data_IF_597917228824
#
_entry.id   IF_597917228824
#
_cell.length_a   1.000
_cell.length_b   1.000
_cell.length_c   1.000
_cell.angle_alpha   90.00
_cell.angle_beta   90.00
_cell.angle_gamma   90.00
#
_symmetry.space_group_name_H-M   'P 1'
#
loop_
_entity.id
_entity.type
_entity.pdbx_description
1 polymer ?
#
# COMPACT_ATOMS: atom_id res chain seq x y z
N UNK A 1 -71.18 -2.19 -17.41
CA UNK A 1 -71.43 -3.17 -16.66
C UNK A 1 -70.39 -4.52 -17.20
N UNK A 2 -69.25 -4.46 -17.14
CA UNK A 2 -68.69 -5.66 -17.21
C UNK A 2 -67.56 -6.20 -16.45
N UNK A 3 -67.05 -6.84 -15.45
CA UNK A 3 -66.66 -7.47 -14.82
C UNK A 3 -65.50 -7.53 -14.96
N UNK A 4 -64.40 -6.48 -14.48
CA UNK A 4 -62.32 -7.35 -14.92
C UNK A 4 -62.28 -8.23 -13.64
N UNK A 5 -61.80 -9.91 -13.66
CA UNK A 5 -61.44 -10.64 -12.85
C UNK A 5 -60.14 -10.90 -13.32
N UNK A 6 -59.45 -10.55 -12.23
CA UNK A 6 -57.86 -10.48 -11.93
C UNK A 6 -57.75 -11.92 -11.41
N UNK A 7 -57.05 -12.55 -12.75
CA UNK A 7 -56.48 -13.96 -12.56
C UNK A 7 -54.79 -13.47 -11.99
N UNK A 8 -54.72 -13.39 -10.76
CA UNK A 8 -53.35 -13.40 -9.91
C UNK A 8 -53.22 -14.66 -10.08
N UNK A 9 -51.88 -14.80 -11.42
CA UNK A 9 -51.00 -15.96 -11.72
C UNK A 9 -49.99 -16.13 -10.34
N UNK A 10 -50.22 -16.92 -9.12
CA UNK A 10 -50.00 -17.79 -8.42
C UNK A 10 -48.28 -17.82 -8.72
N UNK A 11 -47.26 -16.99 -8.90
CA UNK A 11 -45.82 -17.56 -9.31
C UNK A 11 -45.33 -17.93 -8.23
N UNK A 12 -45.51 -19.45 -8.64
CA UNK A 12 -44.22 -20.49 -7.59
C UNK A 12 -42.94 -19.90 -8.46
N UNK A 13 -42.73 -19.07 -7.44
CA UNK A 13 -41.16 -18.75 -7.29
C UNK A 13 -40.39 -20.34 -6.82
N UNK A 14 -40.32 -21.21 -7.52
CA UNK A 14 -38.87 -22.15 -7.11
C UNK A 14 -38.03 -21.47 -7.17
N UNK A 15 -37.26 -21.62 -5.52
CA UNK A 15 -36.32 -21.08 -4.94
C UNK A 15 -35.29 -21.60 -5.86
N UNK A 16 -34.44 -20.73 -6.54
CA UNK A 16 -33.37 -20.83 -7.83
C UNK A 16 -32.68 -21.50 -6.80
N UNK A 17 -32.12 -22.55 -6.63
CA UNK A 17 -31.06 -23.79 -6.77
C UNK A 17 -29.83 -22.62 -6.66
N UNK A 18 -29.41 -22.71 -4.90
CA UNK A 18 -28.69 -22.43 -4.36
C UNK A 18 -27.16 -22.89 -3.80
N UNK A 19 -26.02 -22.69 -3.62
CA UNK A 19 -24.99 -23.36 -3.03
C UNK A 19 -24.04 -21.78 -2.27
N UNK A 20 -23.81 -21.55 -1.40
CA UNK A 20 -23.27 -20.17 -0.70
C UNK A 20 -22.70 -20.65 0.64
N UNK A 21 -21.62 -19.75 0.85
CA UNK A 21 -20.55 -19.79 1.85
C UNK A 21 -21.12 -18.46 2.60
N UNK A 22 -20.54 -19.17 3.74
CA UNK A 22 -20.00 -17.62 4.73
C UNK A 22 -18.94 -16.50 4.57
N UNK A 23 -18.01 -17.29 3.79
CA UNK A 23 -16.76 -16.56 3.74
C UNK A 23 -16.84 -16.49 2.06
N UNK A 24 -15.90 -15.35 1.69
CA UNK A 24 -14.96 -15.85 0.29
C UNK A 24 -13.73 -16.41 0.63
N UNK A 25 -12.95 -16.27 1.51
CA UNK A 25 -11.58 -16.59 1.62
C UNK A 25 -11.34 -17.76 3.16
N UNK A 26 -11.38 -18.55 2.59
CA UNK A 26 -10.51 -19.51 3.93
C UNK A 26 -9.66 -19.52 3.97
N UNK A 27 -8.93 -19.48 5.63
CA UNK A 27 -7.42 -20.29 6.33
C UNK A 27 -6.99 -21.46 5.63
N UNK A 28 -6.15 -21.83 5.32
CA UNK A 28 -5.74 -23.43 4.74
C UNK A 28 -5.99 -24.09 6.13
N UNK A 29 -6.19 -25.23 5.50
CA UNK A 29 -7.37 -25.96 6.67
C UNK A 29 -8.16 -26.00 7.27
N UNK A 30 -8.35 -24.41 7.42
CA UNK A 30 -10.16 -23.84 7.72
C UNK A 30 -11.04 -25.23 7.56
N UNK A 31 -12.25 -25.30 8.34
CA UNK A 31 -13.56 -25.98 8.26
C UNK A 31 -14.20 -25.14 7.02
N UNK A 32 -14.65 -25.90 5.99
CA UNK A 32 -15.57 -25.04 4.84
C UNK A 32 -16.80 -25.81 5.17
N UNK A 33 -17.81 -24.60 5.86
CA UNK A 33 -19.32 -24.82 5.66
C UNK A 33 -20.22 -24.13 4.78
N UNK A 34 -20.65 -24.97 3.30
CA UNK A 34 -21.77 -24.77 2.41
C UNK A 34 -22.98 -24.33 2.72
N UNK A 35 -23.91 -23.81 2.63
CA UNK A 35 -24.96 -23.18 2.92
C UNK A 35 -26.28 -23.76 1.45
N UNK A 36 -26.62 -24.59 1.69
CA UNK A 36 -27.54 -25.00 0.01
C UNK A 36 -29.11 -24.84 0.28
N UNK A 37 -29.89 -24.63 -0.91
CA UNK A 37 -31.46 -24.61 -1.13
C UNK A 37 -31.65 -24.63 -2.16
N UNK A 38 -33.05 -25.30 -2.39
CA UNK A 38 -33.45 -25.46 -3.68
C UNK A 38 -33.53 -26.42 -4.36
N UNK A 39 -32.65 -28.18 -3.83
CA UNK A 39 -32.35 -29.16 -4.19
C UNK A 39 -33.38 -29.76 -4.57
N UNK A 40 -33.67 -30.76 -5.87
CA UNK A 40 -34.54 -31.50 -6.04
C UNK A 40 -35.34 -32.26 -4.74
N UNK A 41 -34.49 -32.87 -3.51
CA UNK A 41 -34.70 -34.28 -2.31
C UNK A 41 -34.51 -35.48 -2.87
N UNK A 42 -33.87 -35.55 -3.77
CA UNK A 42 -33.24 -37.03 -4.55
C UNK A 42 -32.03 -36.95 -3.05
N UNK A 43 -32.24 -38.45 -2.25
CA UNK A 43 -30.93 -38.75 -1.75
C UNK A 43 -29.93 -38.95 -2.23
N UNK A 44 -29.66 -38.96 -3.50
CA UNK A 44 -28.58 -38.69 -4.48
C UNK A 44 -27.85 -37.21 -5.01
N UNK A 45 -28.72 -36.31 -4.72
CA UNK A 45 -28.23 -34.98 -4.89
C UNK A 45 -27.03 -34.77 -4.20
N UNK A 46 -25.62 -34.18 -4.27
CA UNK A 46 -24.79 -33.83 -4.13
C UNK A 46 -24.21 -32.65 -4.22
N UNK A 47 -23.16 -32.61 -3.24
CA UNK A 47 -22.62 -31.08 -3.42
C UNK A 47 -20.80 -31.40 -3.15
N UNK A 48 -20.10 -30.73 -4.48
CA UNK A 48 -18.54 -30.79 -4.56
C UNK A 48 -18.04 -29.63 -4.10
N UNK A 49 -17.18 -29.71 -3.60
CA UNK A 49 -15.48 -28.72 -3.77
C UNK A 49 -14.54 -28.97 -4.82
N UNK A 50 -14.70 -28.02 -5.92
CA UNK A 50 -13.82 -28.59 -6.77
C UNK A 50 -12.77 -27.13 -7.38
N UNK A 51 -11.16 -27.40 -7.55
CA UNK A 51 -10.67 -26.32 -8.43
C UNK A 51 -11.85 -25.56 -9.27
N UNK A 52 -11.49 -24.86 -8.86
CA UNK A 52 -11.56 -23.64 -10.13
C UNK A 52 -11.37 -23.55 -11.81
N UNK A 53 -12.31 -23.95 -12.46
CA UNK A 53 -12.04 -24.07 -13.58
C UNK A 53 -11.94 -25.32 -14.31
N UNK A 54 -11.58 -26.44 -13.41
CA UNK A 54 -11.26 -28.02 -13.85
C UNK A 54 -12.92 -28.71 -14.15
N UNK A 55 -12.48 -29.71 -14.78
CA UNK A 55 -13.83 -30.72 -15.91
C UNK A 55 -15.02 -30.45 -14.69
N UNK A 56 -16.27 -30.57 -14.87
CA UNK A 56 -17.60 -30.97 -14.45
C UNK A 56 -17.50 -32.20 -13.41
N UNK A 57 -16.60 -32.97 -13.86
CA UNK A 57 -16.46 -34.56 -12.97
C UNK A 57 -15.46 -34.57 -12.30
N UNK A 58 -14.17 -33.35 -11.89
CA UNK A 58 -13.28 -33.23 -11.13
C UNK A 58 -13.81 -32.52 -10.11
N UNK A 59 -13.35 -33.51 -9.36
CA UNK A 59 -13.25 -33.14 -7.57
C UNK A 59 -12.34 -33.52 -6.25
N UNK A 60 -12.61 -32.54 -5.35
CA UNK A 60 -10.94 -32.48 -4.22
C UNK A 60 -11.60 -33.02 -3.28
N UNK A 61 -13.38 -32.80 -3.17
CA UNK A 61 -14.38 -33.32 -1.58
C UNK A 61 -15.58 -32.91 -1.93
N UNK A 62 -16.64 -34.11 -1.71
CA UNK A 62 -17.91 -34.14 -2.08
C UNK A 62 -18.44 -34.49 -1.13
N UNK A 63 -19.92 -34.60 -1.05
CA UNK A 63 -20.90 -34.97 -0.09
C UNK A 63 -22.08 -34.96 -0.58
N UNK A 64 -23.04 -35.98 -0.41
CA UNK A 64 -24.56 -35.88 -0.64
C UNK A 64 -25.40 -35.37 0.24
N UNK A 65 -26.44 -34.60 -0.15
CA UNK A 65 -27.18 -34.11 0.74
C UNK A 65 -28.05 -34.47 1.59
N UNK A 66 -28.46 -36.00 1.34
CA UNK A 66 -29.27 -36.83 2.01
C UNK A 66 -31.12 -37.16 1.46
N UNK A 67 -30.84 -36.76 1.00
CA UNK A 67 -32.92 -36.52 0.24
C UNK A 67 -32.84 -34.57 0.48
N UNK A 68 -32.12 -33.91 1.28
CA UNK A 68 -32.74 -32.68 2.32
C UNK A 68 -32.36 -31.82 0.84
N UNK A 69 -33.83 -30.80 0.68
CA UNK A 69 -33.72 -29.79 0.03
C UNK A 69 -33.45 -28.38 0.47
N UNK A 70 -32.81 -28.39 1.44
CA UNK A 70 -32.10 -26.90 1.62
C UNK A 70 -31.46 -27.75 3.14
N UNK A 71 -30.38 -26.84 3.42
CA UNK A 71 -29.37 -27.37 4.68
C UNK A 71 -28.04 -27.08 4.47
N UNK A 72 -27.02 -27.20 5.46
CA UNK A 72 -25.26 -27.01 5.73
C UNK A 72 -24.92 -28.31 5.23
N UNK A 73 -23.52 -28.36 4.75
CA UNK A 73 -22.46 -29.42 4.82
C UNK A 73 -21.08 -28.85 5.05
N UNK A 74 -20.47 -29.52 5.91
CA UNK A 74 -19.52 -29.12 6.49
C UNK A 74 -18.56 -30.24 5.68
N UNK A 75 -17.54 -29.45 5.54
CA UNK A 75 -16.55 -29.93 4.15
C UNK A 75 -15.09 -29.60 5.35
N UNK A 76 -13.88 -30.99 5.53
CA UNK A 76 -12.61 -30.45 5.94
C UNK A 76 -11.63 -29.58 5.00
N UNK A 77 -11.06 -28.72 6.25
CA UNK A 77 -10.23 -27.96 5.57
C UNK A 77 -9.50 -28.43 4.53
N UNK A 78 -9.24 -27.23 3.10
CA UNK A 78 -8.49 -28.41 2.33
C UNK A 78 -7.20 -27.32 2.29
N UNK A 79 -6.04 -27.86 1.28
CA UNK A 79 -4.91 -26.64 1.05
C UNK A 79 -5.15 -25.40 0.27
N UNK A 80 -3.94 -24.35 -0.13
CA UNK A 80 -4.83 -23.54 -0.77
C UNK A 80 -4.90 -23.68 -2.59
N UNK A 81 -5.79 -23.06 -3.17
CA UNK A 81 -6.29 -22.98 -4.15
C UNK A 81 -7.09 -22.26 -4.44
N UNK A 82 -7.64 -21.88 -5.51
CA UNK A 82 -9.35 -21.23 -6.16
C UNK A 82 -9.89 -22.68 -5.95
N UNK A 83 -10.58 -22.25 -5.50
CA UNK A 83 -12.01 -23.62 -5.84
C UNK A 83 -13.27 -22.73 -6.15
N UNK A 84 -14.16 -23.99 -6.19
CA UNK A 84 -15.71 -23.21 -6.19
C UNK A 84 -16.32 -24.79 -5.61
N UNK A 85 -17.43 -24.34 -5.30
CA UNK A 85 -18.68 -24.88 -4.68
C UNK A 85 -19.15 -25.51 -5.67
N UNK A 86 -19.81 -26.72 -6.04
CA UNK A 86 -20.62 -27.12 -7.11
C UNK A 86 -21.70 -27.98 -6.83
N UNK A 87 -23.06 -27.84 -7.13
CA UNK A 87 -24.32 -28.51 -7.08
C UNK A 87 -24.53 -29.55 -8.24
N UNK A 88 -24.73 -30.53 -8.00
CA UNK A 88 -25.49 -31.94 -8.74
C UNK A 88 -26.64 -32.77 -8.48
N UNK A 89 -27.46 -33.30 -9.07
CA UNK A 89 -28.32 -33.96 -8.79
C UNK A 89 -28.33 -36.01 -9.12
N UNK A 90 -28.63 -36.31 -8.05
CA UNK A 90 -28.75 -37.80 -8.77
C UNK A 90 -27.68 -38.20 -8.98
N UNK A 91 -26.33 -38.59 -8.57
CA UNK A 91 -25.45 -38.70 -9.24
C UNK A 91 -25.16 -38.55 -10.89
N UNK A 92 -25.17 -37.43 -11.18
CA UNK A 92 -25.09 -36.72 -12.72
C UNK A 92 -24.02 -35.75 -12.41
N UNK A 93 -22.85 -35.83 -13.18
CA UNK A 93 -21.64 -34.86 -13.53
C UNK A 93 -21.56 -33.27 -14.08
N UNK A 94 -23.54 -33.01 -13.99
CA UNK A 94 -23.91 -31.78 -14.76
C UNK A 94 -23.87 -30.61 -13.56
N UNK A 95 -22.90 -29.94 -13.59
CA UNK A 95 -23.10 -28.68 -12.75
C UNK A 95 -24.45 -28.08 -12.55
N UNK A 96 -25.44 -27.62 -11.54
CA UNK A 96 -26.42 -26.95 -11.67
C UNK A 96 -26.35 -25.69 -10.67
N UNK A 97 -25.34 -25.88 -9.89
CA UNK A 97 -24.89 -24.40 -9.21
C UNK A 97 -23.77 -24.18 -8.78
N UNK A 98 -23.24 -23.31 -8.68
CA UNK A 98 -21.61 -22.96 -8.82
C UNK A 98 -21.55 -22.20 -7.48
N UNK A 99 -20.56 -22.15 -6.96
CA UNK A 99 -20.10 -20.51 -6.45
C UNK A 99 -18.45 -20.53 -5.73
N UNK A 100 -17.98 -19.42 -6.28
CA UNK A 100 -16.05 -19.18 -6.27
C UNK A 100 -15.67 -18.91 -4.83
N UNK A 101 -14.83 -19.18 -4.22
CA UNK A 101 -13.89 -19.08 -2.79
C UNK A 101 -12.04 -19.51 -3.32
N UNK A 102 -11.54 -18.56 -2.39
CA UNK A 102 -10.24 -19.00 -2.15
C UNK A 102 -9.84 -19.57 -0.75
N UNK A 103 -8.70 -20.59 -0.87
CA UNK A 103 -7.97 -21.17 0.42
C UNK A 103 -6.80 -20.21 0.39
N UNK A 104 -6.46 -19.64 1.29
CA UNK A 104 -5.21 -18.90 1.86
C UNK A 104 -5.60 -16.96 1.67
N UNK A 105 -4.24 -16.51 2.18
CA UNK A 105 -4.45 -15.29 2.37
C UNK A 105 -4.73 -14.36 1.44
N UNK A 106 -5.68 -13.44 1.18
CA UNK A 106 -5.49 -12.44 0.42
C UNK A 106 -4.09 -11.61 0.50
N UNK A 107 -3.31 -10.72 -0.41
CA UNK A 107 -2.57 -10.10 -0.67
C UNK A 107 -2.15 -9.17 0.73
N UNK A 108 -1.96 -9.47 2.07
CA UNK A 108 -2.70 -8.62 3.24
C UNK A 108 -1.31 -9.34 4.02
N UNK A 109 -0.53 -7.86 4.79
CA UNK A 109 0.45 -8.63 5.40
C UNK A 109 1.97 -9.02 5.06
N UNK A 110 1.81 -9.08 3.63
CA UNK A 110 3.05 -10.05 3.18
C UNK A 110 4.36 -9.44 2.91
N UNK A 111 5.17 -9.68 3.62
CA UNK A 111 6.69 -9.47 3.90
C UNK A 111 7.49 -10.02 3.58
N UNK A 112 8.88 -9.52 2.67
CA UNK A 112 10.21 -10.33 2.55
C UNK A 112 11.01 -9.06 2.41
N UNK A 113 12.19 -9.06 3.64
CA UNK A 113 13.01 -7.75 3.72
C UNK A 113 14.24 -8.70 3.82
N UNK A 114 15.37 -7.58 3.05
CA UNK A 114 16.55 -8.23 3.87
C UNK A 114 17.38 -7.42 4.91
N UNK A 115 17.84 -8.15 6.23
CA UNK A 115 18.55 -7.31 7.19
C UNK A 115 18.62 -6.07 7.15
N UNK A 116 19.78 -5.79 6.03
CA UNK A 116 20.09 -4.53 5.62
C UNK A 116 19.84 -3.87 4.22
N UNK A 117 19.71 -2.88 3.67
CA UNK A 117 19.53 -2.12 2.84
C UNK A 117 20.46 -2.00 1.95
N UNK A 118 21.50 -2.23 2.34
CA UNK A 118 22.96 -2.38 1.77
C UNK A 118 24.30 -3.71 2.14
N UNK A 119 24.27 -4.18 1.37
CA UNK A 119 25.58 -5.72 1.45
C UNK A 119 26.56 -5.01 0.95
N UNK A 120 27.94 -5.53 1.14
CA UNK A 120 29.08 -5.57 0.80
C UNK A 120 29.21 -6.71 -0.63
N UNK A 121 30.06 -6.55 -1.87
CA UNK A 121 29.82 -7.62 -2.40
C UNK A 121 29.97 -9.08 -2.32
N UNK A 122 29.58 -9.85 -2.63
CA UNK A 122 29.85 -11.50 -1.66
C UNK A 122 29.30 -11.45 -0.47
N UNK A 123 28.89 -10.72 -0.08
CA UNK A 123 28.38 -10.64 1.41
C UNK A 123 26.89 -11.79 1.49
N UNK A 124 26.88 -12.46 2.24
CA UNK A 124 25.15 -12.96 2.60
C UNK A 124 23.82 -12.09 2.34
N UNK A 125 22.99 -12.47 2.01
CA UNK A 125 21.96 -11.80 2.22
C UNK A 125 21.01 -12.80 2.78
N UNK A 126 20.63 -12.10 3.91
CA UNK A 126 19.17 -12.68 5.03
C UNK A 126 18.05 -12.17 4.88
N UNK A 127 16.63 -12.81 4.45
CA UNK A 127 15.46 -12.53 4.01
C UNK A 127 14.83 -12.83 5.04
N UNK A 128 14.20 -12.00 5.88
CA UNK A 128 13.42 -12.15 6.53
C UNK A 128 11.96 -12.11 5.87
N UNK A 129 10.67 -13.39 6.13
CA UNK A 129 9.59 -12.90 5.31
C UNK A 129 8.45 -13.54 6.34
N UNK A 130 7.09 -13.11 5.98
CA UNK A 130 6.20 -13.18 7.17
C UNK A 130 4.91 -13.49 6.14
N UNK A 131 3.72 -14.05 6.45
CA UNK A 131 2.45 -13.70 5.61
C UNK A 131 2.42 -14.91 4.33
N UNK A 132 3.09 -15.45 3.96
CA UNK A 132 3.01 -16.25 3.16
C UNK A 132 1.90 -17.46 3.36
N UNK A 133 1.25 -18.12 2.20
CA UNK A 133 -0.07 -18.64 2.69
C UNK A 133 0.33 -20.13 2.60
N UNK A 134 1.58 -20.55 3.05
CA UNK A 134 2.51 -21.98 2.77
C UNK A 134 2.35 -22.70 1.95
N UNK A 135 2.28 -22.98 1.12
CA UNK A 135 1.95 -23.69 0.02
C UNK A 135 3.45 -24.60 0.07
N UNK A 136 3.54 -25.32 -0.64
CA UNK A 136 4.92 -26.59 -0.22
C UNK A 136 6.16 -25.69 -1.40
N UNK A 137 5.34 -25.16 -2.39
CA UNK A 137 5.90 -24.28 -3.87
C UNK A 137 5.94 -22.46 -3.79
N UNK A 138 5.91 -22.27 -2.65
CA UNK A 138 5.82 -20.93 -2.39
C UNK A 138 7.64 -20.10 -2.18
N UNK A 139 8.00 -19.43 -3.12
CA UNK A 139 9.37 -18.93 -3.52
C UNK A 139 9.70 -17.47 -2.85
N UNK A 140 10.67 -17.23 -2.69
CA UNK A 140 11.30 -15.76 -2.54
C UNK A 140 12.53 -16.22 -3.68
N UNK A 141 12.49 -15.10 -4.19
CA UNK A 141 13.54 -14.58 -5.21
C UNK A 141 14.55 -13.50 -4.76
N UNK A 142 15.89 -13.48 -5.13
CA UNK A 142 16.70 -12.21 -5.49
C UNK A 142 16.67 -12.07 -7.37
N UNK A 143 16.29 -11.09 -7.13
CA UNK A 143 16.29 -10.26 -8.80
C UNK A 143 16.89 -9.13 -9.28
N UNK A 144 17.31 -8.66 -10.42
CA UNK A 144 17.34 -7.08 -10.56
C UNK A 144 16.76 -6.13 -10.71
N UNK A 145 16.87 -4.86 -10.25
CA UNK A 145 15.68 -3.89 -10.44
C UNK A 145 15.15 -3.88 -12.14
N UNK A 146 14.11 -4.32 -12.21
CA UNK A 146 13.19 -4.00 -13.10
C UNK A 146 13.78 -5.23 -14.43
N UNK A 147 13.96 -5.96 -14.06
CA UNK A 147 14.00 -7.41 -14.44
C UNK A 147 12.77 -7.67 -14.91
N UNK A 148 12.64 -8.75 -15.51
CA UNK A 148 11.09 -9.18 -15.64
C UNK A 148 10.75 -10.35 -14.57
N UNK A 149 9.32 -10.55 -14.33
CA UNK A 149 8.96 -11.26 -13.11
C UNK A 149 9.74 -13.08 -12.91
N UNK A 150 9.45 -13.45 -14.45
CA UNK A 150 10.49 -14.67 -15.07
C UNK A 150 11.84 -14.74 -14.47
N UNK A 151 12.44 -13.69 -14.33
CA UNK A 151 14.05 -13.74 -14.15
C UNK A 151 14.28 -13.25 -12.51
N UNK A 152 15.71 -14.12 -12.30
CA UNK A 152 15.64 -13.65 -10.99
C UNK A 152 17.50 -14.51 -10.73
N UNK A 153 18.20 -14.02 -10.06
CA UNK A 153 19.77 -13.95 -9.80
C UNK A 153 19.55 -15.41 -8.51
N UNK A 154 19.31 -15.73 -8.02
CA UNK A 154 18.64 -16.53 -6.44
C UNK A 154 17.61 -16.64 -6.16
N UNK A 155 17.01 -18.25 -6.25
CA UNK A 155 15.82 -18.56 -5.54
C UNK A 155 15.83 -19.81 -4.84
N UNK A 156 14.67 -19.32 -3.55
CA UNK A 156 14.58 -20.77 -2.56
C UNK A 156 13.26 -20.86 -2.19
N UNK A 157 12.44 -22.40 -2.62
CA UNK A 157 11.01 -22.43 -1.60
C UNK A 157 11.32 -22.35 -0.14
N UNK A 158 10.05 -21.81 0.57
CA UNK A 158 9.69 -21.49 1.70
C UNK A 158 9.42 -23.01 2.63
N UNK A 159 8.87 -24.14 1.54
CA UNK A 159 8.48 -25.49 1.85
C UNK A 159 7.44 -25.56 2.72
N UNK A 160 5.99 -24.74 2.94
CA UNK A 160 5.11 -24.81 3.89
C UNK A 160 5.18 -23.76 4.44
N UNK A 161 6.50 -23.12 4.94
CA UNK A 161 6.42 -21.69 6.07
C UNK A 161 5.75 -20.97 5.56
N UNK A 162 5.11 -20.61 6.49
CA UNK A 162 4.30 -19.17 6.14
C UNK A 162 4.79 -18.06 6.49
N UNK A 163 6.50 -18.24 7.99
CA UNK A 163 7.37 -16.68 8.18
C UNK A 163 8.45 -17.75 8.68
N UNK A 164 9.36 -17.11 8.46
CA UNK A 164 10.75 -17.03 8.75
C UNK A 164 11.81 -16.27 8.60
N UNK A 165 13.05 -16.86 8.26
CA UNK A 165 14.64 -16.43 7.60
C UNK A 165 14.65 -17.28 6.54
N UNK A 166 15.21 -16.83 5.35
CA UNK A 166 16.32 -17.78 4.49
C UNK A 166 17.47 -17.14 3.81
N UNK A 167 18.47 -17.39 3.95
CA UNK A 167 19.73 -17.32 3.46
C UNK A 167 20.36 -17.46 2.32
N UNK A 168 20.65 -16.23 1.10
CA UNK A 168 21.16 -16.41 0.04
C UNK A 168 22.70 -15.92 -0.03
N UNK A 169 23.25 -16.83 -1.23
CA UNK A 169 24.36 -16.08 -1.50
C UNK A 169 24.77 -14.93 -1.76
N UNK A 170 26.03 -14.23 -1.36
CA UNK A 170 26.20 -12.89 -1.73
C UNK A 170 26.35 -12.69 -3.24
N UNK A 171 25.74 -11.39 -3.89
CA UNK A 171 25.06 -11.08 -5.12
C UNK A 171 27.14 -10.05 -5.17
N UNK A 172 26.78 -10.01 -6.68
CA UNK A 172 28.10 -8.67 -7.37
C UNK A 172 27.48 -7.39 -7.27
N UNK A 173 28.18 -6.72 -7.13
CA UNK A 173 27.80 -5.07 -6.97
C UNK A 173 26.74 -4.76 -8.19
N UNK A 174 25.47 -4.00 -7.11
CA UNK A 174 24.30 -3.71 -8.38
C UNK A 174 23.35 -3.62 -7.71
N UNK A 175 21.86 -2.98 -8.41
CA UNK A 175 20.85 -3.01 -7.43
C UNK A 175 19.76 -4.18 -7.82
N UNK A 176 19.26 -4.69 -6.82
CA UNK A 176 18.13 -6.08 -6.33
C UNK A 176 17.03 -5.91 -5.77
N UNK A 177 16.24 -6.62 -5.66
CA UNK A 177 15.08 -6.71 -5.19
C UNK A 177 14.57 -8.25 -5.02
N UNK A 178 14.43 -8.29 -3.46
CA UNK A 178 13.52 -9.33 -3.17
C UNK A 178 12.00 -9.70 -3.22
N UNK A 179 11.84 -10.69 -4.23
CA UNK A 179 10.06 -11.01 -4.33
C UNK A 179 9.73 -12.43 -4.20
N UNK A 180 8.62 -12.43 -3.84
CA UNK A 180 7.83 -12.95 -3.20
C UNK A 180 6.90 -13.62 -4.14
N UNK A 181 6.29 -14.88 -4.69
CA UNK A 181 5.49 -15.49 -5.26
C UNK A 181 5.23 -16.87 -4.56
N UNK A 182 3.68 -16.91 -5.23
CA UNK A 182 3.15 -18.60 -4.66
C UNK A 182 3.03 -19.65 -5.36
N UNK A 183 2.73 -20.63 -4.83
CA UNK A 183 2.86 -21.66 -5.56
C UNK A 183 3.66 -21.93 -7.02
N UNK A 184 4.40 -21.70 -7.52
CA UNK A 184 5.37 -21.90 -8.45
C UNK A 184 4.57 -20.83 -9.83
N UNK A 185 3.83 -19.64 -9.81
CA UNK A 185 3.12 -18.54 -10.54
C UNK A 185 4.55 -17.53 -10.96
N UNK A 186 4.36 -17.15 -12.10
CA UNK A 186 5.37 -15.69 -11.77
C UNK A 186 4.60 -14.61 -11.68
N UNK A 187 3.71 -14.25 -11.53
CA UNK A 187 2.88 -13.29 -10.89
C UNK A 187 4.02 -13.02 -9.42
N UNK A 188 4.22 -11.32 -9.57
CA UNK A 188 5.35 -11.13 -8.19
C UNK A 188 4.03 -10.45 -7.53
N UNK A 189 4.18 -10.84 -6.08
CA UNK A 189 3.33 -10.25 -4.89
C UNK A 189 3.64 -9.46 -4.31
N UNK A 190 5.26 -9.40 -4.22
CA UNK A 190 5.67 -8.03 -3.55
C UNK A 190 6.89 -7.76 -3.72
N UNK A 191 7.54 -6.86 -3.78
CA UNK A 191 9.27 -6.33 -4.31
C UNK A 191 9.79 -5.66 -3.13
N UNK A 192 10.79 -6.03 -2.55
CA UNK A 192 11.54 -5.21 -1.33
C UNK A 192 13.22 -4.90 -2.15
N UNK A 193 13.43 -3.37 -2.11
CA UNK A 193 14.61 -3.32 -2.97
C UNK A 193 15.38 -3.67 -2.17
N UNK A 194 17.00 -3.86 -2.17
CA UNK A 194 18.09 -3.49 -1.60
C UNK A 194 19.18 -3.04 -2.29
N UNK A 195 20.56 -2.57 -2.24
CA UNK A 195 22.13 -2.57 -3.14
C UNK A 195 22.92 -3.43 -2.27
N UNK A 196 23.80 -4.11 -3.45
CA UNK A 196 25.13 -4.59 -3.50
C UNK A 196 26.03 -3.51 -3.88
N UNK A 197 27.19 -3.02 -2.36
CA UNK A 197 27.92 -2.01 -3.50
C UNK A 197 29.32 -2.56 -2.76
N UNK A 198 30.40 -2.27 -3.06
CA UNK A 198 31.73 -1.85 -2.47
C UNK A 198 31.76 -0.56 -1.67
N UNK A 199 31.18 0.26 -1.84
CA UNK A 199 31.03 1.75 -1.22
C UNK A 199 31.08 1.21 0.32
N UNK A 200 31.93 1.05 1.02
CA UNK A 200 31.98 0.93 2.25
C UNK A 200 30.97 2.50 2.75
N UNK A 201 29.91 2.52 3.25
CA UNK A 201 29.03 3.03 3.87
C UNK A 201 30.38 3.89 5.99
N UNK A 202 31.46 4.37 4.95
CA UNK A 202 32.91 5.11 5.62
C UNK A 202 32.33 6.40 5.81
N UNK A 203 31.43 7.10 5.75
CA UNK A 203 31.22 8.60 6.31
C UNK A 203 29.68 8.49 6.68
N UNK A 204 29.19 7.97 7.72
CA UNK A 204 28.13 8.37 8.31
C UNK A 204 27.22 9.97 8.33
N UNK A 205 28.58 10.70 8.21
CA UNK A 205 28.02 12.45 7.53
C UNK A 205 27.19 12.50 5.92
N UNK A 206 27.50 11.24 5.11
CA UNK A 206 27.35 11.62 3.43
C UNK A 206 25.42 10.60 3.95
N UNK A 207 24.79 11.68 3.57
CA UNK A 207 23.20 11.56 2.92
C UNK A 207 23.16 11.54 1.66
N UNK A 208 22.81 10.12 0.88
CA UNK A 208 22.28 9.67 0.30
C UNK A 208 20.99 8.65 0.13
N UNK A 209 20.27 8.82 -0.98
CA UNK A 209 18.98 7.83 -1.54
C UNK A 209 17.90 8.19 0.13
N UNK A 210 18.36 6.78 0.17
CA UNK A 210 17.20 6.57 1.83
C UNK A 210 17.56 8.04 2.84
N UNK A 211 18.45 8.31 3.00
CA UNK A 211 18.41 9.37 4.23
C UNK A 211 17.75 10.92 3.26
N UNK A 212 17.98 11.21 2.23
CA UNK A 212 17.55 12.54 1.40
C UNK A 212 15.64 12.04 1.07
N UNK A 213 15.51 10.98 1.36
CA UNK A 213 14.26 10.61 0.65
C UNK A 213 12.95 10.45 1.38
N UNK A 214 13.78 10.38 2.72
CA UNK A 214 12.81 10.12 4.49
C UNK A 214 12.68 11.57 4.68
N UNK A 215 13.78 12.23 4.54
CA UNK A 215 13.81 13.82 4.55
C UNK A 215 12.63 14.28 4.72
N UNK A 216 12.32 14.36 2.55
CA UNK A 216 11.32 14.69 1.97
C UNK A 216 9.98 13.96 2.72
N UNK A 217 10.04 12.81 2.80
CA UNK A 217 9.02 12.01 3.00
C UNK A 217 8.24 12.40 4.45
N UNK A 218 9.00 13.65 5.32
CA UNK A 218 9.18 14.07 6.58
C UNK A 218 8.70 14.99 6.38
N UNK A 219 9.42 15.69 5.09
CA UNK A 219 8.42 17.02 5.38
C UNK A 219 7.20 16.99 4.78
N UNK A 220 7.03 16.25 3.69
CA UNK A 220 5.51 16.20 3.48
C UNK A 220 4.51 16.01 4.09
N UNK A 221 5.19 15.48 5.64
CA UNK A 221 4.00 14.91 6.99
C UNK A 221 4.45 16.17 7.68
N UNK A 222 5.39 16.63 7.41
CA UNK A 222 4.66 18.62 8.28
C UNK A 222 4.53 19.50 7.83
N UNK A 223 4.15 19.46 6.40
CA UNK A 223 3.15 20.27 4.96
C UNK A 223 1.59 19.53 5.66
N UNK A 224 1.90 18.18 5.69
CA UNK A 224 0.05 17.51 5.72
C UNK A 224 -0.90 17.97 6.64
N UNK A 225 0.42 17.68 7.92
CA UNK A 225 -0.34 18.35 9.46
C UNK A 225 -0.46 19.78 9.56
N UNK A 226 0.27 20.41 9.19
CA UNK A 226 -0.06 22.10 8.79
C UNK A 226 -1.47 22.43 8.11
N UNK A 227 -1.84 21.77 6.69
CA UNK A 227 -3.09 22.04 6.48
C UNK A 227 -4.26 21.30 6.72
N UNK A 228 -4.05 20.58 7.37
CA UNK A 228 -5.10 19.69 7.28
C UNK A 228 -6.03 20.32 9.28
N UNK A 229 -5.02 20.98 9.69
CA UNK A 229 -6.01 22.09 10.45
C UNK A 229 -6.99 22.99 9.95
N UNK A 230 -6.34 23.29 8.76
CA UNK A 230 -8.11 24.34 8.02
C UNK A 230 -9.10 23.47 8.14
N UNK A 231 -8.86 22.40 8.04
CA UNK A 231 -10.05 21.25 7.71
C UNK A 231 -10.81 20.62 9.15
N UNK A 232 -9.79 20.61 9.96
CA UNK A 232 -10.79 20.33 11.57
C UNK A 232 -11.68 21.50 12.14
N UNK A 233 -12.69 20.93 12.83
CA UNK A 233 -13.35 22.30 13.59
C UNK A 233 -12.39 22.72 14.71
N UNK A 234 -12.91 24.03 15.57
CA UNK A 234 -12.32 24.50 16.24
C UNK A 234 -11.83 23.66 17.59
N UNK A 235 -12.15 22.78 17.86
CA UNK A 235 -11.99 21.68 18.50
C UNK A 235 -11.83 20.36 17.92
N UNK A 236 -10.09 20.32 17.47
CA UNK A 236 -9.67 19.52 16.33
C UNK A 236 -10.43 17.98 16.96
N UNK A 237 -10.71 16.79 15.75
CA UNK A 237 -11.30 15.92 15.86
C UNK A 237 -10.37 14.86 16.33
N UNK A 238 -10.41 13.94 17.03
CA UNK A 238 -10.03 12.79 17.65
C UNK A 238 -8.26 12.20 16.22
N UNK A 239 -9.37 11.88 15.29
CA UNK A 239 -8.67 11.14 14.35
C UNK A 239 -8.11 12.56 13.36
N UNK A 240 -8.33 13.43 13.50
CA UNK A 240 -7.52 14.83 13.21
C UNK A 240 -6.15 14.88 14.06
N UNK A 241 -6.30 14.96 15.20
CA UNK A 241 -5.48 14.88 16.13
C UNK A 241 -4.30 13.74 15.64
N UNK A 242 -4.74 12.39 16.27
CA UNK A 242 -3.92 11.61 15.94
C UNK A 242 -2.68 11.47 14.65
N UNK A 243 -3.90 11.40 13.15
CA UNK A 243 -2.99 11.62 11.49
C UNK A 243 -2.13 12.35 11.74
N UNK A 244 -2.10 13.92 12.46
CA UNK A 244 -1.41 14.51 12.30
C UNK A 244 0.00 14.74 13.75
N UNK A 245 -0.43 13.81 14.19
CA UNK A 245 0.62 13.27 15.22
C UNK A 245 1.65 12.39 14.21
N UNK A 246 0.96 11.25 13.43
CA UNK A 246 1.46 10.51 12.94
C UNK A 246 2.75 11.05 11.59
N UNK A 247 1.86 11.88 10.84
CA UNK A 247 2.71 12.64 10.24
C UNK A 247 4.02 13.57 10.25
N UNK A 248 3.34 14.36 11.63
CA UNK A 248 4.36 14.86 12.05
C UNK A 248 5.79 14.04 13.18
N UNK A 249 5.43 12.40 13.72
CA UNK A 249 6.03 11.56 13.48
C UNK A 249 7.28 11.24 13.04
N UNK A 250 6.93 11.02 11.35
CA UNK A 250 7.58 11.05 10.43
C UNK A 250 8.19 11.95 10.47
N UNK A 251 8.18 13.73 10.38
CA UNK A 251 8.95 14.45 9.99
C UNK A 251 9.88 14.75 10.44
N UNK A 252 9.85 14.23 12.18
CA UNK A 252 10.44 14.12 13.09
C UNK A 252 11.58 13.19 13.18
N UNK A 253 11.34 12.13 12.19
CA UNK A 253 12.10 10.42 12.23
C UNK A 253 13.12 11.64 11.05
N UNK A 254 12.86 11.76 10.31
CA UNK A 254 13.04 13.02 9.08
C UNK A 254 14.36 13.61 9.23
N UNK A 255 13.68 14.59 10.14
CA UNK A 255 14.99 15.78 10.75
C UNK A 255 15.88 14.90 11.70
N UNK A 256 15.26 14.10 12.60
CA UNK A 256 16.35 13.32 13.01
C UNK A 256 17.76 12.57 12.48
N UNK A 257 17.11 12.07 11.07
CA UNK A 257 18.46 11.29 10.38
C UNK A 257 18.96 12.46 9.71
N UNK A 258 19.02 13.69 9.65
CA UNK A 258 19.62 14.94 9.46
C UNK A 258 19.89 15.63 10.23
N UNK A 259 20.14 15.34 11.49
CA UNK A 259 20.67 16.04 12.47
C UNK A 259 21.74 16.89 12.85
N UNK A 260 22.93 16.35 11.60
CA UNK A 260 24.21 16.06 11.49
C UNK A 260 24.65 17.66 10.49
N UNK A 261 23.29 17.73 9.69
CA UNK A 261 23.42 18.49 8.78
C UNK A 261 22.37 20.25 9.04
N UNK A 262 21.15 20.30 10.17
CA UNK A 262 20.28 20.50 10.28
C UNK A 262 20.51 20.61 11.93
N UNK A 263 21.07 21.22 12.48
CA UNK A 263 21.13 21.71 14.24
C UNK A 263 19.52 22.60 14.74
N UNK A 264 18.36 21.32 14.54
CA UNK A 264 17.63 21.41 15.26
C UNK A 264 16.97 20.41 16.46
N UNK A 265 16.43 21.44 17.89
CA UNK A 265 16.27 20.52 18.70
C UNK A 265 15.02 20.04 18.13
N UNK A 266 15.09 18.49 17.86
CA UNK A 266 13.85 17.48 18.19
C UNK A 266 13.05 18.03 19.51
N UNK A 267 13.54 18.08 20.43
CA UNK A 267 12.74 18.31 21.37
C UNK A 267 11.47 19.19 21.31
N UNK A 268 11.77 20.02 20.63
CA UNK A 268 11.36 21.07 19.85
C UNK A 268 9.21 20.74 19.18
N UNK A 269 10.07 19.63 18.46
CA UNK A 269 8.74 18.86 17.72
C UNK A 269 8.15 18.11 18.48
N UNK A 270 8.85 17.11 19.02
CA UNK A 270 8.27 16.61 20.06
C UNK A 270 7.08 17.30 21.04
N UNK A 271 7.69 17.95 21.73
CA UNK A 271 6.63 18.99 22.24
C UNK A 271 5.54 19.45 21.92
N UNK A 272 5.74 19.73 20.37
CA UNK A 272 4.11 20.36 19.71
C UNK A 272 3.39 19.10 19.48
N UNK A 273 3.76 17.56 18.96
CA UNK A 273 3.39 16.62 18.62
C UNK A 273 2.57 16.25 20.29
N UNK A 274 2.94 15.99 21.55
CA UNK A 274 2.15 16.01 22.52
C UNK A 274 1.40 16.90 22.91
N UNK A 275 1.55 18.22 22.57
CA UNK A 275 0.61 19.12 22.69
C UNK A 275 -0.53 19.70 22.14
N UNK A 276 -0.87 18.88 20.79
CA UNK A 276 -1.95 18.96 19.89
C UNK A 276 -2.80 18.43 20.13
N UNK A 277 -3.20 17.86 21.29
CA UNK A 277 -4.73 17.05 21.83
C UNK A 277 -5.38 18.35 22.34
N UNK A 278 -4.37 19.42 22.57
CA UNK A 278 -4.80 20.63 23.96
C UNK A 278 -5.08 21.66 22.93
N UNK A 279 -4.96 21.87 21.76
CA UNK A 279 -4.85 23.23 20.70
C UNK A 279 -6.16 23.11 20.28
N UNK A 280 -6.46 24.24 19.42
CA UNK A 280 -7.33 24.66 18.73
C UNK A 280 -6.63 24.48 17.33
N UNK A 281 -7.88 24.52 16.49
CA UNK A 281 -7.65 24.03 14.78
C UNK A 281 -6.40 25.18 14.51
N UNK A 282 -6.86 26.81 15.12
CA UNK A 282 -6.16 27.76 15.03
C UNK A 282 -4.39 27.99 15.55
N UNK A 283 -4.77 27.54 16.57
CA UNK A 283 -3.89 27.53 17.02
C UNK A 283 -2.56 26.58 17.22
N UNK A 284 -2.94 25.23 16.72
CA UNK A 284 -2.20 24.53 15.67
C UNK A 284 -1.50 24.69 14.66
N UNK A 285 -2.71 25.32 13.99
CA UNK A 285 -1.73 26.25 12.15
C UNK A 285 -0.20 27.26 12.56
N UNK A 286 -0.37 27.57 13.61
CA UNK A 286 -0.04 29.03 14.01
C UNK A 286 1.79 28.28 14.82
N UNK A 287 1.38 27.04 15.55
CA UNK A 287 2.72 26.55 16.25
C UNK A 287 3.15 25.50 15.02
N UNK A 288 2.47 25.07 14.21
CA UNK A 288 3.29 24.31 12.88
C UNK A 288 3.70 25.14 12.11
N UNK A 289 2.96 26.02 11.21
CA UNK A 289 3.60 27.45 10.51
C UNK A 289 4.88 27.88 11.26
N UNK A 290 4.78 28.32 12.72
CA UNK A 290 6.04 28.89 13.15
C UNK A 290 7.12 27.36 13.28
N UNK A 291 7.13 26.59 13.13
CA UNK A 291 7.95 25.52 13.08
C UNK A 291 8.78 25.40 11.50
N UNK A 292 7.36 25.50 10.11
CA UNK A 292 8.14 25.69 9.38
C UNK A 292 9.09 26.70 9.05
N UNK A 293 8.60 28.02 9.50
CA UNK A 293 9.53 28.89 9.23
C UNK A 293 10.50 28.78 10.00
N UNK A 294 10.84 28.47 11.24
CA UNK A 294 11.88 28.10 11.63
C UNK A 294 13.04 27.40 11.15
N UNK A 295 12.15 26.00 10.93
CA UNK A 295 12.92 24.67 10.00
C UNK A 295 13.59 25.60 8.66
N UNK A 296 13.04 26.09 7.92
CA UNK A 296 13.59 26.73 6.67
C UNK A 296 14.59 27.90 6.90
N UNK A 297 14.48 28.87 8.05
CA UNK A 297 16.03 29.43 8.44
C UNK A 297 16.34 28.48 8.70
N UNK A 298 16.92 27.53 9.29
CA UNK A 298 18.06 26.72 9.49
C UNK A 298 18.45 25.95 8.51
N UNK A 299 17.16 25.10 7.82
CA UNK A 299 17.81 24.62 6.43
C UNK A 299 18.49 25.17 5.88
N UNK A 300 18.23 26.66 5.59
CA UNK A 300 18.72 27.86 4.18
C UNK A 300 20.52 28.12 4.76
N UNK A 301 20.84 27.50 6.12
CA UNK A 301 21.89 28.14 6.53
C UNK A 301 22.81 26.64 6.84
N UNK A 302 22.59 25.99 6.52
CA UNK A 302 22.50 24.25 6.44
C UNK A 302 23.93 24.42 5.72
N UNK A 303 25.05 23.97 6.42
CA UNK A 303 26.54 23.32 5.97
C UNK A 303 26.75 22.19 5.25
N UNK A 304 25.59 22.03 4.88
CA UNK A 304 25.45 20.83 3.94
C UNK A 304 26.00 20.90 2.53
N UNK A 305 27.01 20.07 1.99
CA UNK A 305 27.24 20.47 0.59
C UNK A 305 27.08 18.95 -0.04
N UNK A 306 25.78 19.52 -1.21
CA UNK A 306 25.72 18.39 -1.92
C UNK A 306 25.91 18.38 -3.59
N UNK A 307 26.00 17.00 -4.09
CA UNK A 307 26.47 17.07 -5.38
C UNK A 307 25.54 17.54 -6.21
N UNK A 308 26.04 17.86 -7.68
CA UNK A 308 25.36 19.18 -8.92
C UNK A 308 24.31 20.12 -7.92
N UNK A 309 25.07 20.57 -7.21
CA UNK A 309 24.80 22.19 -6.40
C UNK A 309 23.31 21.51 -5.87
N UNK A 310 22.43 20.54 -5.90
CA UNK A 310 21.03 20.76 -5.05
C UNK A 310 21.16 21.35 -3.89
N UNK A 311 20.12 21.65 -2.67
CA UNK A 311 20.14 21.70 -1.45
C UNK A 311 18.95 21.37 -0.83
N UNK A 312 19.82 21.19 0.69
CA UNK A 312 18.55 20.70 1.51
C UNK A 312 16.32 21.02 1.54
N UNK A 313 17.24 22.72 1.56
CA UNK A 313 16.43 23.63 1.05
C UNK A 313 15.10 23.06 -0.02
N UNK A 314 15.61 22.61 -1.29
CA UNK A 314 14.78 22.45 -2.35
C UNK A 314 13.85 21.12 -1.64
N UNK A 315 14.24 19.81 -0.91
CA UNK A 315 13.87 19.07 -0.95
C UNK A 315 12.75 19.19 0.59
N UNK A 316 12.93 20.24 1.71
CA UNK A 316 12.24 20.88 2.45
C UNK A 316 11.53 21.26 1.63
N UNK A 317 11.38 22.39 0.83
CA UNK A 317 10.01 23.18 0.41
C UNK A 317 9.38 22.57 -0.69
N UNK A 318 9.98 21.90 -1.34
CA UNK A 318 8.62 20.60 -2.34
C UNK A 318 8.14 19.93 -1.63
N UNK A 319 8.80 19.62 -0.53
CA UNK A 319 7.75 17.94 0.92
C UNK A 319 6.61 18.84 1.65
N UNK A 320 7.08 20.17 2.02
CA UNK A 320 5.81 20.55 2.73
C UNK A 320 4.78 21.14 2.09
N UNK A 321 5.25 21.58 0.87
CA UNK A 321 4.15 22.26 -0.11
C UNK A 321 3.34 21.15 -0.34
N UNK A 322 4.14 20.15 -0.75
CA UNK A 322 3.16 18.98 -2.04
C UNK A 322 2.32 18.55 -0.30
N UNK A 323 2.84 18.38 0.70
CA UNK A 323 1.94 17.98 1.59
C UNK A 323 0.51 19.23 1.73
N UNK A 324 1.59 20.05 2.39
CA UNK A 324 0.07 20.94 2.08
C UNK A 324 -0.90 20.96 0.89
N UNK A 325 -0.76 20.57 0.23
CA UNK A 325 -1.32 20.62 -1.37
C UNK A 325 -2.41 19.07 -1.24
N UNK A 326 -1.53 18.16 -0.64
CA UNK A 326 -1.96 17.02 -0.33
C UNK A 326 -3.10 16.77 0.41
N UNK A 327 -3.02 17.28 1.65
CA UNK A 327 -4.31 17.55 2.89
C UNK A 327 -5.09 18.15 2.32
N UNK A 328 -5.15 19.79 1.65
CA UNK A 328 -6.09 20.27 1.67
C UNK A 328 -7.10 20.11 0.19
N UNK A 329 -6.42 19.21 -0.82
CA UNK A 329 -7.22 18.12 -1.35
C UNK A 329 -8.00 16.88 -0.84
N UNK A 330 -7.58 16.12 0.21
CA UNK A 330 -8.01 15.17 0.85
C UNK A 330 -8.94 15.55 1.53
N UNK A 331 -9.26 16.75 2.48
CA UNK A 331 -10.34 17.48 3.13
C UNK A 331 -11.63 17.68 1.98
N UNK A 332 -11.53 17.38 0.84
CA UNK A 332 -12.34 17.58 -0.13
C UNK A 332 -12.63 16.47 -0.75
N UNK A 333 -12.58 15.37 -0.46
CA UNK A 333 -12.30 14.39 -1.46
C UNK A 333 -14.03 13.64 -1.17
N UNK A 334 -14.65 14.32 0.19
CA UNK A 334 -15.81 13.92 0.22
C UNK A 334 -17.21 15.06 0.47
N UNK A 335 -16.71 16.49 -0.20
CA UNK A 335 -16.92 17.31 -0.87
C UNK A 335 -17.80 17.47 -1.73
N UNK A 336 -19.17 18.39 -1.66
CA UNK A 336 -19.52 19.04 -3.05
C UNK A 336 -18.55 19.27 -4.38
N UNK A 337 -18.33 18.69 -5.73
CA UNK A 337 -17.78 18.84 -6.84
C UNK A 337 -18.52 20.20 -7.56
N UNK A 338 -17.99 20.49 -8.05
CA UNK A 338 -16.06 20.63 -8.33
C UNK A 338 -15.74 21.28 -7.41
N UNK A 339 -14.58 20.87 -6.61
CA UNK A 339 -14.20 21.79 -5.27
C UNK A 339 -14.15 23.28 -5.47
N UNK A 340 -14.31 23.84 -4.17
CA UNK A 340 -14.58 25.48 -4.28
C UNK A 340 -13.24 26.04 -4.91
N UNK A 341 -13.42 26.97 -5.67
CA UNK A 341 -12.37 27.95 -6.52
C UNK A 341 -10.82 28.23 -5.29
N UNK A 342 -11.48 28.81 -4.29
CA UNK A 342 -10.48 29.09 -3.11
C UNK A 342 -9.95 28.02 -2.72
N UNK A 343 -9.87 26.69 -2.60
CA UNK A 343 -9.50 25.81 -2.43
C UNK A 343 -8.48 25.61 -3.35
N UNK A 344 -9.02 25.58 -4.63
CA UNK A 344 -8.57 25.06 -5.96
C UNK A 344 -6.84 26.22 -6.20
N UNK A 345 -7.18 27.58 -5.74
CA UNK A 345 -5.98 27.89 -5.65
C UNK A 345 -5.21 28.08 -4.84
N UNK A 346 -5.49 27.80 -3.68
CA UNK A 346 -4.85 27.26 -2.21
C UNK A 346 -3.89 26.02 -2.94
N UNK A 347 -4.41 25.10 -3.31
CA UNK A 347 -3.73 23.69 -3.43
C UNK A 347 -2.58 23.85 -4.95
N UNK A 348 -3.24 25.18 -5.77
CA UNK A 348 -2.42 25.62 -6.91
C UNK A 348 -0.81 26.63 -6.42
N UNK A 349 -1.19 27.23 -5.56
CA UNK A 349 -0.21 27.84 -4.92
C UNK A 349 1.23 27.19 -4.27
N UNK A 350 0.31 26.34 -3.41
CA UNK A 350 1.38 24.86 -3.34
C UNK A 350 1.79 24.38 -4.12
N UNK A 351 1.12 23.69 -5.30
CA UNK A 351 1.68 22.53 -6.13
C UNK A 351 3.22 23.66 -6.58
N UNK A 352 2.96 25.00 -7.23
CA UNK A 352 3.79 25.85 -7.78
C UNK A 352 4.97 26.27 -7.29
N UNK A 353 4.90 26.40 -6.09
CA UNK A 353 6.05 26.41 -4.87
C UNK A 353 6.83 25.36 -4.70
N UNK A 354 6.32 24.44 -4.65
CA UNK A 354 6.63 22.67 -4.84
C UNK A 354 7.69 22.66 -6.21
N UNK A 355 6.87 22.80 -6.96
CA UNK A 355 7.32 22.90 -8.26
C UNK A 355 8.89 23.43 -8.41
N UNK A 356 8.76 25.00 -8.25
CA UNK A 356 9.85 25.68 -8.49
C UNK A 356 11.05 25.45 -7.56
N UNK A 357 10.56 24.91 -6.12
CA UNK A 357 11.70 24.49 -5.32
C UNK A 357 12.29 23.20 -5.72
N UNK A 358 11.69 22.11 -6.32
CA UNK A 358 12.20 20.81 -6.76
C UNK A 358 12.53 21.30 -8.61
N UNK A 359 13.10 21.63 -9.07
CA UNK A 359 13.60 22.41 -9.78
C UNK A 359 15.02 22.36 -9.80
N UNK A 360 15.44 22.95 -8.43
CA UNK A 360 16.88 22.95 -7.87
C UNK A 360 17.21 21.55 -7.58
N UNK A 361 16.49 20.42 -8.06
CA UNK A 361 16.99 18.69 -7.26
C UNK A 361 17.20 18.29 -8.70
N UNK A 362 16.25 18.60 -9.83
CA UNK A 362 16.47 18.33 -11.38
C UNK A 362 17.63 17.71 -11.96
N UNK A 363 19.00 18.71 -11.62
CA UNK A 363 20.28 17.57 -11.97
C UNK A 363 20.78 16.55 -11.01
N UNK A 364 19.83 15.86 -9.87
CA UNK A 364 19.72 14.65 -9.54
C UNK A 364 19.06 13.78 -10.15
N UNK A 365 18.06 14.00 -10.88
CA UNK A 365 16.80 13.17 -11.11
C UNK A 365 16.39 13.88 -12.78
N UNK A 366 17.15 14.07 -13.90
CA UNK A 366 16.99 14.59 -14.90
C UNK A 366 15.81 14.32 -15.93
N UNK A 367 15.25 12.81 -15.64
CA UNK A 367 14.21 12.47 -16.04
C UNK A 367 12.75 12.70 -16.05
N UNK A 368 12.86 13.75 -14.49
CA UNK A 368 11.86 14.16 -14.17
C UNK A 368 11.31 15.27 -14.64
N UNK A 369 9.67 14.86 -14.68
CA UNK A 369 8.93 16.21 -15.49
C UNK A 369 8.14 16.90 -14.09
N UNK A 370 8.71 18.24 -14.74
CA UNK A 370 7.92 19.02 -13.88
C UNK A 370 6.26 19.72 -14.26
N UNK A 371 5.93 19.16 -15.47
CA UNK A 371 4.86 19.82 -15.76
C UNK A 371 3.35 19.07 -15.09
N UNK A 372 4.42 17.29 -14.35
CA UNK A 372 3.46 16.64 -13.20
C UNK A 372 2.40 17.64 -11.93
N UNK A 373 3.23 18.71 -11.88
CA UNK A 373 2.76 19.90 -10.71
C UNK A 373 1.75 20.43 -11.70
N UNK A 374 1.53 20.69 -12.57
CA UNK A 374 0.55 21.91 -13.61
C UNK A 374 -0.62 20.77 -13.87
N UNK A 375 -0.29 19.40 -13.95
CA UNK A 375 -1.32 17.92 -14.32
C UNK A 375 -2.07 17.80 -13.35
N UNK A 376 -2.83 18.41 -12.43
CA UNK A 376 -3.33 18.35 -10.88
C UNK A 376 -4.84 18.42 -11.20
N UNK A 377 -5.59 17.95 -11.95
CA UNK A 377 -6.99 18.37 -12.33
C UNK A 377 -7.83 19.08 -11.07
N UNK A 378 -7.86 20.22 -10.45
CA UNK A 378 -8.43 20.99 -9.15
C UNK A 378 -9.62 21.11 -9.90
N UNK A 379 -9.97 21.01 -11.11
CA UNK A 379 -11.60 21.91 -10.97
C UNK A 379 -12.67 20.10 -11.91
N UNK A 380 -11.70 19.41 -11.42
CA UNK A 380 -12.54 18.29 -11.59
C UNK A 380 -13.87 17.53 -11.09
N UNK A 381 -14.70 17.34 -11.44
CA UNK A 381 -16.45 16.86 -11.36
C UNK A 381 -16.21 15.81 -10.02
N UNK A 382 -15.31 15.26 -9.63
CA UNK A 382 -15.03 14.02 -9.07
C UNK A 382 -13.42 14.58 -8.15
N UNK A 383 -13.81 14.81 -6.88
CA UNK A 383 -13.56 15.23 -5.62
C UNK A 383 -12.33 14.32 -5.46
N UNK A 384 -11.58 13.27 -5.72
CA UNK A 384 -11.14 12.34 -5.41
C UNK A 384 -9.47 12.69 -6.29
N UNK A 385 -10.10 12.95 -7.43
CA UNK A 385 -9.02 13.07 -8.38
C UNK A 385 -7.48 13.93 -8.42
N UNK A 386 -8.13 15.55 -7.91
CA UNK A 386 -7.36 16.31 -6.85
C UNK A 386 -5.86 15.50 -5.82
N UNK A 387 -6.94 14.61 -5.49
CA UNK A 387 -5.91 14.07 -4.05
C UNK A 387 -5.06 12.91 -4.87
N UNK A 388 -6.21 12.06 -5.66
CA UNK A 388 -5.38 10.92 -6.41
C UNK A 388 -3.68 11.34 -7.46
N UNK A 389 -3.90 12.02 -7.79
CA UNK A 389 -2.76 12.96 -8.47
C UNK A 389 -1.98 13.44 -7.75
N UNK A 390 -2.07 14.45 -6.56
CA UNK A 390 -1.02 14.57 -5.85
C UNK A 390 -0.40 13.43 -4.92
N UNK A 391 -1.13 12.53 -4.55
CA UNK A 391 -0.58 11.20 -3.88
C UNK A 391 0.81 10.82 -5.04
N UNK A 392 -0.15 10.47 -6.31
CA UNK A 392 0.44 9.98 -7.43
C UNK A 392 2.02 10.58 -7.40
N UNK A 393 2.13 11.77 -7.79
CA UNK A 393 3.07 13.31 -7.81
C UNK A 393 4.51 13.27 -6.75
N UNK A 394 3.70 12.70 -5.52
CA UNK A 394 4.62 12.77 -4.27
C UNK A 394 5.37 11.44 -3.87
N UNK A 395 4.22 10.13 -4.30
CA UNK A 395 4.80 8.44 -4.74
C UNK A 395 6.24 9.14 -5.91
N UNK A 396 5.75 9.74 -7.35
CA UNK A 396 7.07 9.63 -8.32
C UNK A 396 8.38 10.82 -7.30
N UNK A 397 7.84 11.67 -6.70
CA UNK A 397 9.22 12.75 -6.25
C UNK A 397 10.06 11.59 -5.27
N UNK A 398 9.54 10.80 -4.45
CA UNK A 398 10.05 10.27 -3.46
C UNK A 398 10.86 8.97 -4.33
N UNK A 399 10.33 8.48 -5.33
CA UNK A 399 10.98 6.87 -5.95
C UNK A 399 11.88 7.81 -6.90
N UNK A 400 12.27 9.22 -7.03
CA UNK A 400 13.11 9.51 -7.97
C UNK A 400 14.41 10.21 -7.05
N UNK A 401 14.19 10.85 -6.30
CA UNK A 401 15.09 11.27 -4.53
C UNK A 401 15.57 9.87 -3.91
N UNK A 402 14.76 8.74 -3.75
CA UNK A 402 15.85 7.63 -3.55
C UNK A 402 16.31 6.22 -4.76
N UNK A 403 16.16 6.87 -5.88
CA UNK A 403 16.87 6.30 -6.88
C UNK A 403 17.92 7.23 -7.39
N UNK A 404 18.08 8.29 -7.06
CA UNK A 404 19.21 9.29 -7.18
C UNK A 404 20.58 8.70 -6.73
N UNK A 405 21.72 9.31 -7.38
CA UNK A 405 22.78 8.90 -6.74
C UNK A 405 23.36 10.46 -6.18
N UNK A 406 22.68 11.51 -6.19
CA UNK A 406 23.01 12.26 -5.69
C UNK A 406 22.99 12.32 -3.91
N UNK A 407 24.01 12.84 -2.89
CA UNK A 407 24.09 12.95 -1.57
C UNK A 407 24.76 14.42 -1.42
N UNK A 408 24.22 14.38 0.09
CA UNK A 408 24.77 16.09 0.64
C UNK A 408 25.81 15.28 1.79
N UNK A 409 27.04 16.24 1.58
CA UNK A 409 27.98 16.00 3.28
C UNK A 409 27.71 16.82 3.85
N UNK A 410 27.36 16.63 5.41
CA UNK A 410 27.71 17.44 6.63
C UNK A 410 28.81 17.54 7.42
N UNK A 411 29.93 18.14 6.68
CA UNK A 411 31.29 18.81 7.50
C UNK A 411 31.34 19.86 8.73
#
# INVERSE_FOLDING_TARGET
MSLFIFFQALSNSADAQSVSLSKSIYAPRESIVVTYSGFPGNSRDWISIATQGSGDDKYVAWKYTGGNTSGTLSFDGINYGDFEIRGYYNDELIVRTRTSFRVGNPDVNLIAKTQQATYKPNEKIVVQYSGLPGNVYDWISLASVGSGDDKYVAWQYTNTKQSGTMEFDGLAEGKYEVRIYFNQEWVVRSRYPFVVSNRTSTNPSQLCRGPLSVFYAGMTGLGSAWARTTCEPTIMTAVGVADMQGVLGNARDGLNMMKDCIPFDIGELTALINKLPTLTNIQAEAEIQALIIKLQEIIARSNATCDNGITLSSLFVTGVHVGAAQAHASCRICQPAPMPMAFQTVIRNHLNTARDAFAGFLSCVPNFSLNQFDAVPLNSINSIEAHTHIVGLQTNILWNISLSDCCCDCR
#
